data_IF_883053449374
#
_entry.id   IF_883053449374
#
_cell.length_a   1.000
_cell.length_b   1.000
_cell.length_c   1.000
_cell.angle_alpha   90.00
_cell.angle_beta   90.00
_cell.angle_gamma   90.00
#
_symmetry.space_group_name_H-M   'P 1'
#
loop_
_entity.id
_entity.type
_entity.pdbx_description
1 polymer ?
#
# COMPACT_ATOMS: atom_id res chain seq x y z
N UNK A 1 3.56 2.94 -19.43
CA UNK A 1 3.75 2.99 -17.82
C UNK A 1 2.04 3.21 -17.44
N UNK A 2 1.26 2.62 -16.95
CA UNK A 2 -0.05 3.08 -16.59
C UNK A 2 0.14 3.51 -15.18
N UNK A 3 -0.68 4.82 -14.66
CA UNK A 3 -0.95 5.61 -13.23
C UNK A 3 -2.07 4.21 -13.31
N UNK A 4 -2.66 3.60 -11.41
CA UNK A 4 -4.09 3.25 -11.51
C UNK A 4 -4.46 4.38 -10.74
N UNK A 5 -3.49 4.85 -9.38
CA UNK A 5 -4.47 5.72 -8.39
C UNK A 5 -3.05 6.42 -7.52
N UNK A 6 -3.19 7.64 -6.91
CA UNK A 6 -2.53 7.60 -5.48
C UNK A 6 -3.23 7.01 -4.26
N UNK A 7 -2.45 6.15 -3.38
CA UNK A 7 -2.98 5.79 -2.37
C UNK A 7 -3.58 7.20 -1.38
N UNK A 8 -4.55 7.66 -1.26
CA UNK A 8 -4.54 8.67 -0.30
C UNK A 8 -5.98 8.09 1.14
N UNK A 9 -5.52 9.20 1.85
CA UNK A 9 -6.23 9.01 3.51
C UNK A 9 -6.03 9.87 4.26
N UNK A 10 -6.15 10.07 5.26
CA UNK A 10 -5.99 11.16 6.70
C UNK A 10 -4.29 10.42 6.59
N UNK A 11 -3.25 11.60 6.82
CA UNK A 11 -2.04 11.64 6.88
C UNK A 11 -1.66 11.79 8.70
N UNK A 12 -1.16 10.67 9.33
CA UNK A 12 -0.95 10.60 10.73
C UNK A 12 0.32 10.31 11.01
N UNK A 13 0.78 10.06 12.14
CA UNK A 13 2.11 9.80 12.52
C UNK A 13 1.47 8.01 13.21
N UNK A 14 3.00 7.29 12.65
CA UNK A 14 2.85 5.76 13.25
C UNK A 14 2.46 5.77 14.62
N UNK A 15 3.36 6.29 15.41
CA UNK A 15 2.80 6.15 16.87
C UNK A 15 1.60 6.50 17.48
N UNK A 16 0.73 7.38 16.75
CA UNK A 16 -0.79 7.89 17.44
C UNK A 16 -1.76 6.44 16.87
N UNK A 17 -1.03 5.63 16.20
CA UNK A 17 -1.73 4.49 15.09
C UNK A 17 -1.06 2.95 15.54
N UNK A 18 -0.47 2.72 16.51
CA UNK A 18 0.32 1.66 17.42
C UNK A 18 -0.62 0.68 17.93
N UNK A 19 -2.33 1.09 18.14
CA UNK A 19 -3.41 0.61 18.49
C UNK A 19 -4.58 0.66 17.54
N UNK A 20 -4.49 1.16 16.47
CA UNK A 20 -5.11 1.39 15.17
C UNK A 20 -5.75 0.12 14.69
N UNK A 21 -6.42 -0.55 14.31
CA UNK A 21 -6.88 -2.11 14.20
C UNK A 21 -7.51 -1.84 12.55
N UNK A 22 -7.39 -0.65 12.23
CA UNK A 22 -7.45 -0.29 10.58
C UNK A 22 -6.69 -1.15 9.47
N UNK A 23 -6.98 -1.56 8.89
CA UNK A 23 -6.85 -2.82 7.73
C UNK A 23 -6.43 -1.99 6.44
N UNK A 24 -6.18 -0.81 6.49
CA UNK A 24 -6.23 0.16 4.85
C UNK A 24 -5.01 1.28 5.56
N UNK A 25 -4.35 0.92 6.44
CA UNK A 25 -3.21 1.97 6.37
C UNK A 25 -1.84 1.50 5.81
N UNK A 26 -1.53 2.61 5.59
CA UNK A 26 0.02 2.68 4.46
C UNK A 26 0.88 3.43 4.56
N UNK A 27 2.34 2.94 4.58
CA UNK A 27 3.58 3.84 5.04
C UNK A 27 3.77 4.78 3.85
N UNK A 28 4.11 6.01 4.34
CA UNK A 28 4.06 7.08 3.92
C UNK A 28 5.39 7.84 3.85
N UNK A 29 5.72 7.84 5.05
CA UNK A 29 7.29 7.89 5.17
C UNK A 29 8.30 7.42 6.76
N UNK A 30 8.90 6.45 5.74
CA UNK A 30 10.23 6.25 7.49
C UNK A 30 11.07 7.27 7.24
N UNK A 31 10.73 8.26 8.38
CA UNK A 31 12.12 8.77 9.19
C UNK A 31 13.26 8.16 9.91
N UNK A 32 14.25 8.90 9.97
CA UNK A 32 15.65 7.91 11.20
C UNK A 32 15.14 8.18 12.59
N UNK A 33 14.32 9.56 12.66
CA UNK A 33 13.46 9.36 13.89
C UNK A 33 12.15 8.51 14.01
N UNK A 34 11.88 7.31 14.59
CA UNK A 34 10.59 7.06 14.71
C UNK A 34 9.28 7.59 14.74
N UNK A 35 10.08 8.67 15.57
CA UNK A 35 8.49 9.48 16.12
C UNK A 35 8.10 10.30 15.13
N UNK A 36 8.83 10.65 14.07
CA UNK A 36 8.66 11.37 12.74
C UNK A 36 8.11 11.35 11.29
N UNK A 37 7.55 9.43 11.72
CA UNK A 37 7.05 8.70 10.37
C UNK A 37 5.86 8.43 10.82
N UNK A 38 5.38 8.91 9.23
CA UNK A 38 4.17 8.93 8.78
C UNK A 38 3.34 7.78 7.81
N UNK A 39 2.16 7.51 8.10
CA UNK A 39 0.77 6.80 7.68
C UNK A 39 -0.39 7.37 7.04
N UNK A 40 -0.67 6.90 5.67
CA UNK A 40 -1.64 7.19 5.81
C UNK A 40 -2.88 6.64 5.64
N UNK A 41 -4.18 6.94 6.22
CA UNK A 41 -5.08 6.17 7.25
C UNK A 41 -6.06 6.25 6.62
N UNK A 42 -6.33 5.23 5.61
CA UNK A 42 -7.63 5.06 4.60
C UNK A 42 -9.54 5.37 5.85
N UNK A 43 -9.21 4.77 6.46
CA UNK A 43 -10.27 4.09 7.71
C UNK A 43 -11.76 5.63 7.69
N UNK A 44 -11.49 6.82 7.47
CA UNK A 44 -12.50 7.73 7.50
C UNK A 44 -12.93 8.29 5.97
N UNK A 45 -11.53 8.89 5.31
CA UNK A 45 -11.30 9.42 4.16
C UNK A 45 -10.35 8.37 3.01
N UNK A 46 -10.91 8.23 2.28
CA UNK A 46 -9.85 7.49 0.91
C UNK A 46 -10.47 7.26 -0.72
N UNK A 47 -9.84 7.02 -1.45
CA UNK A 47 -9.99 6.84 -2.38
C UNK A 47 -9.81 5.02 -3.03
N UNK A 48 -10.01 4.72 -4.27
CA UNK A 48 -10.12 3.41 -4.68
C UNK A 48 -9.11 2.64 -4.44
N UNK A 49 -7.84 3.17 -3.95
CA UNK A 49 -6.34 2.12 -3.83
C UNK A 49 -6.92 1.73 -2.64
N UNK A 50 -7.50 1.88 -1.81
CA UNK A 50 -7.66 1.15 -0.57
C UNK A 50 -8.34 -0.38 -0.25
N UNK A 51 -9.06 -0.49 -1.80
CA UNK A 51 -9.55 -1.48 -2.26
C UNK A 51 -8.87 -2.81 -2.77
N UNK A 52 -7.77 -2.34 -3.32
CA UNK A 52 -6.94 -3.19 -4.18
C UNK A 52 -6.23 -4.63 -3.13
N UNK A 53 -6.53 -5.15 -3.44
CA UNK A 53 -5.94 -6.51 -2.94
C UNK A 53 -4.67 -7.20 -2.56
N UNK A 54 -3.98 -6.99 -1.64
CA UNK A 54 -2.47 -7.77 -1.20
C UNK A 54 -2.42 -9.48 -1.88
N UNK A 55 -1.55 -9.61 -2.25
CA UNK A 55 -1.26 -11.16 -2.20
C UNK A 55 -1.05 -11.88 -1.55
N UNK A 56 -0.65 -13.24 -1.10
CA UNK A 56 -0.36 -14.01 -0.20
C UNK A 56 1.00 -14.20 -0.52
N UNK A 57 2.21 -13.44 0.37
CA UNK A 57 3.48 -13.66 0.48
C UNK A 57 4.45 -14.83 1.01
N UNK A 58 3.59 -15.69 1.47
CA UNK A 58 3.79 -17.26 1.59
C UNK A 58 3.58 -18.08 0.81
N UNK A 59 2.81 -17.84 0.30
CA UNK A 59 2.40 -18.93 -1.29
C UNK A 59 3.19 -18.39 -2.96
N UNK A 60 4.16 -19.09 -3.31
CA UNK A 60 4.79 -18.86 -4.65
C UNK A 60 3.83 -18.79 -5.92
N UNK A 61 2.64 -19.63 -5.91
CA UNK A 61 1.42 -18.81 -7.18
C UNK A 61 0.49 -17.58 -6.15
N UNK A 62 0.62 -17.63 -4.98
CA UNK A 62 0.12 -16.14 -5.07
C UNK A 62 0.97 -14.63 -5.68
N UNK A 63 2.25 -14.80 -5.41
CA UNK A 63 2.84 -13.95 -5.82
C UNK A 63 3.44 -13.78 -7.17
N UNK A 64 2.82 -14.73 -8.04
CA UNK A 64 2.41 -14.68 -9.15
C UNK A 64 1.20 -13.77 -9.94
N UNK A 65 0.56 -13.56 -8.74
CA UNK A 65 -0.32 -12.99 -9.17
C UNK A 65 -0.85 -10.99 -9.11
N UNK A 66 0.52 -10.61 -8.47
CA UNK A 66 1.11 -9.35 -8.84
C UNK A 66 0.90 -8.68 -10.00
N UNK A 67 -0.13 -7.90 -10.22
CA UNK A 67 0.70 -7.00 -11.27
C UNK A 67 -0.13 -5.21 -11.17
N UNK A 68 0.07 -4.60 -9.80
CA UNK A 68 0.51 -3.77 -9.58
C UNK A 68 1.82 -3.43 -8.68
N UNK A 69 2.47 -2.27 -8.50
CA UNK A 69 3.07 -2.01 -7.37
C UNK A 69 2.57 -0.83 -6.65
N UNK A 70 3.33 -1.00 -5.60
CA UNK A 70 3.04 0.76 -4.71
C UNK A 70 4.45 0.75 -4.67
N UNK A 71 4.71 2.06 -5.02
CA UNK A 71 6.02 3.09 -5.36
C UNK A 71 5.55 4.08 -3.93
N UNK A 72 6.38 4.68 -3.42
CA UNK A 72 6.88 6.09 -2.99
C UNK A 72 7.90 6.43 -3.98
N UNK A 73 7.63 8.27 -4.22
CA UNK A 73 8.26 9.31 -4.97
C UNK A 73 8.18 10.21 -3.93
N UNK A 74 8.88 10.76 -4.24
CA UNK A 74 9.46 12.33 -3.71
C UNK A 74 8.51 13.44 -5.03
N UNK A 75 7.46 14.07 -4.55
CA UNK A 75 6.74 14.81 -5.93
C UNK A 75 6.98 16.62 -4.98
N UNK A 76 7.92 17.47 -5.52
CA UNK A 76 7.98 18.49 -5.07
C UNK A 76 8.18 18.75 -3.15
N UNK A 77 9.19 18.28 -3.16
CA UNK A 77 9.39 17.94 -1.50
C UNK A 77 8.91 16.75 -0.27
N UNK A 78 7.45 16.64 -1.27
CA UNK A 78 6.46 15.77 -0.16
C UNK A 78 6.54 14.14 -0.68
N UNK A 79 6.55 12.89 0.14
CA UNK A 79 6.32 11.49 -0.10
C UNK A 79 4.45 11.51 -0.83
N UNK A 80 4.31 10.81 -1.62
CA UNK A 80 3.61 10.75 -2.76
C UNK A 80 3.13 8.57 -2.93
N UNK A 81 2.23 8.19 -2.48
CA UNK A 81 2.44 6.62 -2.89
C UNK A 81 1.40 6.98 -3.91
N UNK A 82 1.79 5.67 -5.36
CA UNK A 82 1.65 6.04 -6.08
C UNK A 82 1.36 4.49 -6.65
N UNK A 83 -0.26 4.03 -7.13
CA UNK A 83 -0.38 2.49 -7.51
C UNK A 83 -0.26 2.58 -8.99
N UNK A 84 1.06 1.54 -9.83
CA UNK A 84 1.47 1.61 -10.99
C UNK A 84 1.28 0.22 -11.73
N UNK A 85 0.67 -0.08 -12.80
CA UNK A 85 0.63 -1.14 -13.61
C UNK A 85 2.12 -1.88 -13.84
N UNK A 86 2.39 -3.23 -13.72
CA UNK A 86 3.77 -3.84 -13.61
C UNK A 86 3.88 -4.82 -15.32
N UNK A 87 2.93 -4.96 -15.58
CA UNK A 87 2.25 -5.71 -16.39
C UNK A 87 0.92 -5.02 -17.37
N UNK A 88 0.37 -5.75 -18.52
CA UNK A 88 -0.79 -5.79 -19.28
C UNK A 88 -1.47 -5.99 -18.49
N UNK A 89 -2.83 -5.64 -17.80
CA UNK A 89 -3.73 -6.04 -17.12
C UNK A 89 -5.72 -6.28 -18.22
N UNK A 90 -6.32 -7.22 -18.17
CA UNK A 90 -6.81 -7.73 -19.16
C UNK A 90 -7.82 -7.11 -18.58
N UNK A 91 -9.43 -6.58 -19.24
CA UNK A 91 -10.59 -6.45 -18.62
C UNK A 91 -11.41 -7.76 -17.40
N UNK A 92 -11.70 -7.13 -16.42
CA UNK A 92 -11.89 -8.55 -15.57
C UNK A 92 -11.04 -8.83 -15.05
N UNK A 93 -9.28 -8.54 -15.08
CA UNK A 93 -8.63 -9.12 -14.40
C UNK A 93 -8.43 -8.18 -12.83
N UNK A 94 -8.29 -8.83 -11.64
CA UNK A 94 -8.45 -8.61 -10.44
C UNK A 94 -7.08 -8.39 -10.00
N UNK A 95 -6.81 -6.60 -9.64
CA UNK A 95 -5.48 -5.63 -9.13
C UNK A 95 -5.02 -6.60 -8.03
N UNK A 96 -3.60 -7.06 -8.15
CA UNK A 96 -3.34 -7.56 -7.26
C UNK A 96 -1.93 -6.64 -6.48
N UNK A 97 -1.90 -6.08 -5.17
CA UNK A 97 -0.25 -5.32 -4.92
C UNK A 97 0.45 -6.67 -3.80
N UNK A 98 1.61 -6.08 -3.42
CA UNK A 98 2.46 -6.65 -2.14
C UNK A 98 1.95 -5.44 -1.34
N UNK A 99 1.39 -5.90 -0.48
CA UNK A 99 1.22 -5.02 1.27
C UNK A 99 2.57 -4.94 1.96
N UNK A 100 3.66 -5.78 1.76
CA UNK A 100 4.95 -6.01 2.44
C UNK A 100 6.14 -5.84 1.46
N UNK A 101 5.99 -4.79 0.64
CA UNK A 101 6.75 -3.89 -0.51
C UNK A 101 8.14 -3.76 0.00
N UNK A 102 7.64 -3.50 0.97
CA UNK A 102 9.57 -2.79 2.28
C UNK A 102 9.65 -3.18 3.47
N UNK A 103 8.28 -2.87 4.06
CA UNK A 103 7.97 -3.69 5.43
C UNK A 103 7.57 -4.77 5.33
N UNK A 104 7.58 -5.89 6.83
CA UNK A 104 6.43 -7.13 6.43
C UNK A 104 5.83 -7.36 7.74
N UNK A 105 4.80 -5.70 7.75
CA UNK A 105 3.86 -5.50 9.01
C UNK A 105 2.69 -5.65 8.82
N UNK A 106 2.19 -6.41 7.30
CA UNK A 106 1.14 -6.75 7.24
C UNK A 106 0.87 -8.26 7.49
N UNK A 107 -0.41 -8.97 7.84
CA UNK A 107 -0.16 -10.31 8.13
C UNK A 107 -0.77 -11.18 6.72
N UNK A 108 -0.46 -11.44 5.87
CA UNK A 108 -0.86 -12.32 4.82
C UNK A 108 -1.06 -13.51 4.31
N UNK A 109 -0.81 -14.82 5.78
CA UNK A 109 -0.79 -16.03 5.62
C UNK A 109 -2.58 -16.49 5.31
N UNK A 110 -3.13 -15.93 5.21
CA UNK A 110 -4.74 -16.50 5.09
C UNK A 110 -5.39 -16.30 4.36
N UNK A 111 -5.13 -15.11 3.10
CA UNK A 111 -4.83 -14.47 1.63
C UNK A 111 -4.69 -15.49 0.63
N UNK A 112 -6.24 -15.58 -0.10
CA UNK A 112 -6.15 -16.21 -0.94
C UNK A 112 -5.51 -16.60 -2.44
#
# INVERSE_FOLDING_TARGET
MTLIAEYTGEVDYIKNREQDESNSMMTLLLATNPDESLVICADRRGNIARFISGINNHKPESRKRKNVKCVRYDVNGVCRNLLVVTRHIAKGERLYIDYNGHENEYPTHYFV
#
